data_IF_419951923541
#
_entry.id   IF_419951923541
#
_cell.length_a   1.000
_cell.length_b   1.000
_cell.length_c   1.000
_cell.angle_alpha   90.00
_cell.angle_beta   90.00
_cell.angle_gamma   90.00
#
_symmetry.space_group_name_H-M   'P 1'
#
loop_
_entity.id
_entity.type
_entity.pdbx_description
1 polymer ?
#
# COMPACT_ATOMS: atom_id res chain seq x y z
N UNK A 1 -4.54 2.53 -1.38
CA UNK A 1 -4.00 1.56 -2.24
C UNK A 1 -4.95 1.92 -4.01
N UNK A 2 -5.95 1.59 -3.91
CA UNK A 2 -6.62 0.96 -4.92
C UNK A 2 -6.42 2.45 -5.91
N UNK A 3 -6.32 3.77 -5.56
CA UNK A 3 -6.03 4.95 -6.36
C UNK A 3 -4.64 4.96 -6.68
N UNK A 4 -3.68 4.59 -5.96
CA UNK A 4 -2.61 4.60 -6.51
C UNK A 4 -2.03 3.50 -7.53
N UNK A 5 -3.00 2.28 -7.51
CA UNK A 5 -2.77 1.41 -8.20
C UNK A 5 -3.41 1.34 -9.44
N UNK A 6 -4.58 2.96 -9.58
CA UNK A 6 -5.26 3.33 -10.98
C UNK A 6 -4.34 4.38 -11.75
N UNK A 7 -3.70 5.22 -10.53
CA UNK A 7 -2.41 5.90 -10.90
C UNK A 7 -1.35 4.95 -11.76
N UNK A 8 -0.40 4.22 -10.98
CA UNK A 8 0.26 3.05 -11.83
C UNK A 8 -0.51 2.80 -13.33
N UNK A 9 -1.58 2.51 -13.47
CA UNK A 9 -2.26 1.39 -14.42
C UNK A 9 -2.35 2.53 -15.89
N UNK A 10 -2.63 3.97 -15.04
CA UNK A 10 -2.45 5.09 -15.97
C UNK A 10 -0.98 5.88 -16.76
N UNK A 11 0.08 5.48 -15.61
CA UNK A 11 1.04 5.69 -16.21
C UNK A 11 1.81 4.81 -16.79
N UNK A 12 1.14 3.72 -17.18
CA UNK A 12 1.49 2.57 -18.19
C UNK A 12 2.40 1.79 -17.41
N UNK A 13 2.01 1.74 -16.39
CA UNK A 13 3.20 0.93 -15.30
C UNK A 13 2.06 -0.46 -15.68
N UNK A 14 3.08 -1.53 -15.19
CA UNK A 14 2.86 -2.81 -15.20
C UNK A 14 3.25 -3.81 -13.90
N UNK A 15 3.57 -2.79 -13.13
CA UNK A 15 4.29 -3.34 -11.74
C UNK A 15 4.35 -2.92 -10.41
N UNK A 16 3.78 -3.13 -9.48
CA UNK A 16 3.89 -2.82 -8.41
C UNK A 16 4.64 -2.85 -7.49
N UNK A 17 5.81 -2.05 -6.59
CA UNK A 17 6.35 -2.59 -5.48
C UNK A 17 5.73 -1.83 -4.39
N UNK A 18 5.42 -2.75 -2.96
CA UNK A 18 5.01 -2.12 -2.15
C UNK A 18 6.16 -2.64 -0.83
N UNK A 19 6.29 -2.35 0.39
CA UNK A 19 6.98 -2.95 1.23
C UNK A 19 5.69 -2.90 2.60
N UNK A 20 6.26 -4.16 3.62
CA UNK A 20 5.48 -4.19 4.46
C UNK A 20 5.58 -4.71 5.95
N UNK A 21 5.30 -4.41 6.90
CA UNK A 21 5.79 -5.07 8.22
C UNK A 21 4.59 -5.80 8.84
N UNK A 22 3.19 -5.27 9.28
CA UNK A 22 2.30 -6.04 9.60
C UNK A 22 1.66 -7.02 8.84
N UNK A 23 1.77 -5.95 7.50
CA UNK A 23 0.87 -7.26 6.35
C UNK A 23 0.01 -6.72 5.86
N UNK A 24 -0.85 -5.85 6.59
CA UNK A 24 -2.09 -5.37 6.09
C UNK A 24 -1.98 -4.46 4.38
N UNK A 25 -0.48 -3.86 4.56
CA UNK A 25 -0.36 -2.58 3.38
C UNK A 25 -0.07 -3.70 2.19
N UNK A 26 0.93 -4.49 2.51
CA UNK A 26 1.67 -5.91 1.46
C UNK A 26 -0.07 -6.10 0.99
N UNK A 27 -1.21 -6.80 2.26
CA UNK A 27 -2.79 -7.15 1.49
C UNK A 27 -3.43 -6.65 0.46
N UNK A 28 -3.24 -4.99 0.94
CA UNK A 28 -3.94 -4.28 0.35
C UNK A 28 -3.51 -4.49 -0.98
N UNK A 29 -1.96 -3.86 -1.23
CA UNK A 29 -1.29 -4.01 -2.36
C UNK A 29 -1.89 -5.17 -3.63
N UNK A 30 -1.59 -6.38 -2.94
CA UNK A 30 -1.45 -7.67 -3.58
C UNK A 30 -3.22 -7.78 -3.91
N UNK A 31 -3.97 -6.96 -3.20
CA UNK A 31 -5.35 -7.03 -3.66
C UNK A 31 -5.62 -6.20 -4.90
N UNK A 32 -5.26 -4.80 -4.63
CA UNK A 32 -5.20 -3.81 -6.18
C UNK A 32 -4.86 -4.51 -6.93
N UNK A 33 -3.52 -5.02 -6.90
CA UNK A 33 -2.78 -5.28 -8.25
C UNK A 33 -3.85 -6.42 -8.72
N UNK A 34 -3.72 -7.34 -7.97
CA UNK A 34 -4.79 -8.39 -8.82
C UNK A 34 -6.05 -8.10 -9.74
N UNK A 35 -6.85 -6.95 -9.04
CA UNK A 35 -8.27 -6.67 -9.23
C UNK A 35 -7.87 -5.53 -11.14
N UNK A 36 -6.42 -5.41 -10.96
CA UNK A 36 -6.09 -4.23 -11.59
C UNK A 36 -5.23 -4.80 -13.28
N UNK A 37 -4.95 -6.06 -12.65
CA UNK A 37 -3.94 -7.14 -13.87
C UNK A 37 -2.48 -6.48 -13.63
N UNK A 38 -2.08 -6.06 -12.54
CA UNK A 38 -0.90 -5.44 -11.93
C UNK A 38 -0.11 -7.06 -11.69
N UNK A 39 1.71 -7.13 -11.91
CA UNK A 39 2.44 -7.63 -11.09
C UNK A 39 3.24 -7.29 -9.77
N UNK A 40 2.55 -7.81 -8.66
CA UNK A 40 2.78 -7.26 -7.42
C UNK A 40 4.28 -7.94 -6.42
N UNK A 41 5.19 -7.04 -6.40
CA UNK A 41 6.24 -7.89 -5.40
C UNK A 41 6.45 -6.79 -3.98
N UNK A 42 6.37 -7.73 -3.14
CA UNK A 42 6.01 -7.06 -1.71
C UNK A 42 7.44 -7.54 -0.76
N UNK A 43 8.00 -6.15 -0.42
CA UNK A 43 9.00 -6.43 0.97
C UNK A 43 8.77 -6.14 1.92
N UNK A 44 9.01 -7.54 2.61
CA UNK A 44 9.26 -7.40 4.29
C UNK A 44 10.04 -8.26 4.87
N UNK A 45 10.19 -7.90 5.94
CA UNK A 45 11.41 -7.84 7.04
C UNK A 45 11.25 -9.23 7.25
N UNK A 46 12.39 -10.35 7.27
CA UNK A 46 12.06 -12.00 7.44
C UNK A 46 11.63 -11.96 8.83
N UNK A 47 11.98 -11.12 10.05
CA UNK A 47 11.07 -11.55 10.93
C UNK A 47 9.41 -10.98 11.43
N UNK A 48 9.26 -10.10 10.40
CA UNK A 48 7.69 -10.08 9.92
C UNK A 48 7.28 -11.14 9.31
N UNK A 49 8.02 -11.37 8.40
CA UNK A 49 7.37 -12.68 7.66
C UNK A 49 7.27 -13.82 8.54
N UNK A 50 8.17 -14.19 9.16
CA UNK A 50 7.56 -15.27 10.32
C UNK A 50 6.41 -15.19 11.05
N UNK A 51 6.72 -13.65 12.09
CA UNK A 51 5.49 -12.99 12.79
C UNK A 51 3.98 -13.21 12.19
N UNK A 52 3.89 -12.80 10.51
CA UNK A 52 3.09 -12.02 10.41
C UNK A 52 2.34 -13.51 9.35
N UNK A 53 3.10 -14.88 9.08
CA UNK A 53 2.43 -15.80 8.29
C UNK A 53 1.44 -15.93 7.49
N UNK A 54 0.04 -15.96 8.46
CA UNK A 54 -1.42 -15.16 7.88
C UNK A 54 -1.60 -14.35 6.69
N UNK A 55 -0.53 -13.54 6.74
CA UNK A 55 -0.65 -12.40 5.80
C UNK A 55 0.00 -12.70 4.57
N UNK A 56 1.29 -13.23 4.80
CA UNK A 56 2.20 -13.96 3.37
C UNK A 56 1.65 -14.47 3.28
N UNK A 57 0.49 -15.27 3.64
CA UNK A 57 -0.31 -16.27 2.58
C UNK A 57 -1.00 -15.97 1.87
N UNK A 58 -2.17 -15.11 2.07
CA UNK A 58 -2.89 -14.15 1.90
C UNK A 58 -2.09 -13.63 0.57
N UNK A 59 -1.23 -12.65 1.05
CA UNK A 59 -0.39 -12.06 -0.19
C UNK A 59 -0.25 -13.23 -1.80
N UNK A 60 0.54 -13.52 -1.12
CA UNK A 60 0.52 -15.50 -2.33
C UNK A 60 -0.07 -15.49 -2.78
N UNK A 61 -1.51 -15.69 -2.45
CA UNK A 61 -2.78 -16.18 -2.57
C UNK A 61 -3.22 -15.52 -3.61
N UNK A 62 -3.20 -14.08 -3.71
CA UNK A 62 -3.37 -13.08 -4.86
C UNK A 62 -2.32 -12.71 -5.71
N UNK A 63 -0.99 -13.63 -5.83
CA UNK A 63 -0.52 -13.63 -6.84
C UNK A 63 0.81 -12.56 -6.62
N UNK A 64 1.05 -12.34 -5.28
CA UNK A 64 1.76 -11.12 -5.06
C UNK A 64 2.71 -11.68 -4.65
N UNK A 65 4.55 -11.76 -5.42
CA UNK A 65 5.78 -12.09 -4.86
C UNK A 65 6.03 -11.50 -3.28
N UNK A 66 6.48 -12.20 -2.52
CA UNK A 66 6.98 -11.83 -0.95
C UNK A 66 8.03 -12.24 -1.04
N UNK A 67 9.13 -10.78 -0.63
CA UNK A 67 10.64 -10.93 -0.30
C UNK A 67 11.01 -10.64 0.61
N UNK A 68 11.54 -11.73 1.44
CA UNK A 68 11.99 -11.58 2.55
C UNK A 68 13.10 -10.86 2.93
N UNK A 69 13.37 -9.73 3.43
CA UNK A 69 14.59 -8.93 3.63
C UNK A 69 14.93 -9.19 5.32
N UNK A 70 16.46 -9.72 4.96
CA UNK A 70 17.84 -10.17 5.64
C UNK A 70 18.18 -9.11 6.50
N UNK A 71 18.63 -8.07 5.43
CA UNK A 71 19.12 -6.88 5.68
C UNK A 71 18.96 -5.88 7.43
N UNK A 72 19.88 -5.69 7.60
CA UNK A 72 19.69 -4.96 9.37
C UNK A 72 18.94 -5.48 9.91
N UNK A 73 18.41 -4.72 10.44
CA UNK A 73 17.23 -5.10 11.92
C UNK A 73 16.23 -6.66 11.60
N UNK A 74 16.11 -6.16 9.89
CA UNK A 74 14.90 -7.31 9.47
C UNK A 74 13.44 -6.98 9.72
N UNK A 75 13.16 -5.68 9.40
CA UNK A 75 11.80 -5.20 10.23
C UNK A 75 11.55 -4.19 8.95
N UNK A 76 10.58 -3.44 9.12
CA UNK A 76 9.59 -2.70 8.21
C UNK A 76 10.95 -1.65 7.46
N UNK A 77 11.60 -1.07 8.65
CA UNK A 77 12.82 0.14 7.68
C UNK A 77 13.74 -0.49 7.22
N UNK A 78 13.97 -1.97 6.77
CA UNK A 78 14.93 -2.38 6.10
C UNK A 78 14.14 -2.58 4.51
N UNK A 79 12.74 -3.26 4.78
CA UNK A 79 11.81 -3.81 4.09
C UNK A 79 11.95 -2.15 2.98
N UNK A 80 11.28 -1.11 3.78
CA UNK A 80 10.82 -0.26 3.00
C UNK A 80 12.59 0.45 2.02
N UNK A 81 13.88 0.31 2.68
CA UNK A 81 15.25 0.47 1.66
C UNK A 81 15.23 -0.53 0.86
N UNK A 82 14.65 -1.57 0.93
CA UNK A 82 15.03 -2.40 -0.54
C UNK A 82 13.94 -2.17 -1.51
N UNK A 83 12.67 -1.99 -0.76
CA UNK A 83 11.61 -1.35 -2.01
C UNK A 83 11.86 -0.52 -2.63
N UNK A 84 12.82 0.79 -1.87
CA UNK A 84 13.35 2.07 -2.73
C UNK A 84 14.59 1.81 -3.57
N UNK A 85 15.33 0.82 -3.61
CA UNK A 85 16.25 0.76 -4.01
C UNK A 85 16.06 -0.42 -5.39
N UNK A 86 14.82 -1.07 -5.84
CA UNK A 86 14.40 -1.48 -6.40
C UNK A 86 13.85 -0.56 -7.30
N UNK A 87 12.40 0.20 -6.87
CA UNK A 87 12.19 1.27 -7.91
C UNK A 87 13.50 2.22 -8.38
N UNK A 88 14.07 2.98 -7.73
CA UNK A 88 15.64 3.64 -8.34
C UNK A 88 15.92 2.65 -9.42
N UNK A 89 16.03 1.05 -9.56
CA UNK A 89 16.33 0.38 -11.20
C UNK A 89 15.23 0.13 -11.73
N UNK A 90 14.16 0.39 -11.04
CA UNK A 90 12.96 -0.25 -12.29
C UNK A 90 11.70 0.79 -12.28
N UNK A 91 11.83 2.45 -11.72
CA UNK A 91 11.07 3.32 -12.09
C UNK A 91 10.03 3.32 -13.44
N UNK A 92 10.79 3.18 -14.46
CA UNK A 92 10.17 3.33 -15.98
C UNK A 92 9.31 1.91 -15.78
N UNK A 93 9.21 0.72 -15.40
CA UNK A 93 8.29 -0.37 -15.38
C UNK A 93 7.17 -0.56 -14.30
N UNK A 94 7.75 -0.04 -12.77
CA UNK A 94 6.90 -0.48 -11.78
C UNK A 94 6.70 0.85 -11.01
N UNK A 95 5.53 1.24 -10.38
CA UNK A 95 5.21 2.19 -9.49
C UNK A 95 5.63 1.57 -7.53
N UNK A 96 5.94 2.51 -7.08
CA UNK A 96 6.25 2.25 -5.91
C UNK A 96 5.09 2.75 -5.26
N UNK A 97 4.61 1.56 -4.14
CA UNK A 97 2.96 2.05 -3.32
C UNK A 97 3.35 1.89 -2.26
N UNK A 98 3.60 3.64 -1.70
CA UNK A 98 3.62 3.53 -0.37
C UNK A 98 2.55 3.65 0.52
N UNK A 99 2.46 3.28 1.61
CA UNK A 99 2.11 2.78 2.65
C UNK A 99 1.44 3.93 3.34
N UNK A 100 1.86 4.91 3.74
CA UNK A 100 1.99 6.04 4.68
C UNK A 100 1.69 7.33 4.28
N UNK A 101 1.44 8.29 4.51
CA UNK A 101 1.13 10.12 4.25
C UNK A 101 2.78 10.25 4.86
N UNK A 102 3.96 9.53 4.21
CA UNK A 102 4.88 10.30 4.62
C UNK A 102 6.03 9.89 3.40
N UNK A 103 7.40 10.26 3.34
CA UNK A 103 8.04 9.56 2.11
C UNK A 103 8.22 11.14 1.51
N UNK A 104 9.03 11.50 0.25
CA UNK A 104 9.32 12.46 -0.50
C UNK A 104 8.09 12.91 -1.19
N UNK A 105 8.21 14.07 -1.68
CA UNK A 105 7.09 15.05 -2.67
C UNK A 105 7.27 13.74 -4.24
N UNK A 106 5.83 13.42 -4.47
CA UNK A 106 4.24 13.89 -4.42
C UNK A 106 3.70 12.93 -3.39
N UNK A 107 4.26 11.93 -2.64
CA UNK A 107 3.61 10.99 -1.68
C UNK A 107 2.91 11.15 -0.87
N UNK A 108 2.98 12.21 0.31
CA UNK A 108 2.44 12.94 1.28
C UNK A 108 1.08 13.53 0.90
N UNK A 109 1.46 14.35 -0.23
CA UNK A 109 -0.23 15.17 -1.20
C UNK A 109 -1.43 13.75 -1.75
N UNK A 110 -0.64 13.13 -2.43
CA UNK A 110 -1.18 11.71 -3.17
C UNK A 110 -2.22 11.18 -1.85
N UNK A 111 -1.13 10.47 -1.21
CA UNK A 111 -2.20 9.83 0.05
C UNK A 111 -2.90 10.76 0.73
N UNK A 112 -2.58 11.43 1.19
CA UNK A 112 -3.82 12.99 1.48
C UNK A 112 -5.33 12.60 0.83
N UNK A 113 -4.94 13.02 -0.80
CA UNK A 113 -6.02 13.18 -1.90
C UNK A 113 -6.59 12.01 -1.54
N UNK A 114 -6.14 10.42 -1.86
CA UNK A 114 -6.72 9.22 -1.68
C UNK A 114 -7.27 9.09 -0.41
N UNK A 115 -6.82 9.58 0.44
CA UNK A 115 -7.89 9.47 1.96
C UNK A 115 -8.87 10.50 2.25
N UNK A 116 -8.80 11.83 1.60
CA UNK A 116 -9.65 12.68 1.63
C UNK A 116 -11.12 11.80 1.99
N UNK A 117 -11.83 11.28 1.25
CA UNK A 117 -12.77 10.85 1.38
C UNK A 117 -13.82 10.64 2.75
N UNK A 118 -12.77 9.34 3.95
CA UNK A 118 -13.15 9.49 4.73
C UNK A 118 -14.35 10.28 5.42
N UNK A 119 -13.36 11.73 5.57
CA UNK A 119 -13.24 13.11 6.51
C UNK A 119 -14.51 13.28 5.92
N UNK A 120 -14.59 13.70 4.27
CA UNK A 120 -16.18 14.10 4.08
C UNK A 120 -17.05 13.44 3.65
N UNK A 121 -16.69 11.89 3.79
CA UNK A 121 -17.92 11.25 3.98
C UNK A 121 -18.63 11.32 5.57
N UNK A 122 -17.57 11.52 6.12
CA UNK A 122 -17.63 11.65 8.00
C UNK A 122 -18.09 12.66 8.32
N UNK A 123 -17.94 13.58 8.05
CA UNK A 123 -18.55 15.24 7.82
C UNK A 123 -20.06 14.93 7.48
N UNK A 124 -20.18 14.66 6.29
CA UNK A 124 -22.22 14.45 5.52
C UNK A 124 -22.57 13.61 6.60
N UNK A 125 -22.07 12.20 6.74
CA UNK A 125 -23.11 11.22 7.90
C UNK A 125 -23.03 12.34 9.14
N UNK A 126 -22.28 12.44 9.76
CA UNK A 126 -22.52 13.45 11.07
C UNK A 126 -23.95 14.82 11.70
N UNK A 127 -23.41 15.06 10.08
CA UNK A 127 -23.93 16.56 9.88
C UNK A 127 -25.92 16.25 9.82
N UNK A 128 -25.83 15.06 8.94
CA UNK A 128 -27.38 14.13 8.70
C UNK A 128 -27.64 13.73 9.74
N UNK A 129 -26.59 12.74 11.10
CA UNK A 129 -27.77 12.01 11.94
C UNK A 129 -27.89 13.31 13.30
N UNK A 130 -26.84 14.36 13.37
CA UNK A 130 -27.27 15.59 14.10
C UNK A 130 -28.50 16.29 14.00
N UNK A 131 -28.78 16.71 12.22
CA UNK A 131 -29.92 17.52 12.18
C UNK A 131 -31.31 16.86 12.15
N UNK A 132 -31.20 15.11 12.03
CA UNK A 132 -32.19 14.01 12.34
C UNK A 132 -32.54 13.99 14.41
N UNK A 133 -31.45 13.94 14.81
CA UNK A 133 -32.07 13.99 16.03
C UNK A 133 -32.36 15.40 16.62
N UNK A 134 -32.39 16.60 16.24
CA UNK A 134 -32.43 17.86 16.83
C UNK A 134 -34.22 17.89 16.38
N UNK A 135 -34.68 17.19 15.68
CA UNK A 135 -36.07 17.47 14.92
C UNK A 135 -37.00 16.04 15.50
N UNK A 136 -36.34 15.20 16.82
CA UNK A 136 -37.34 14.83 17.77
C UNK A 136 -36.82 15.46 19.00
#
# INVERSE_FOLDING_TARGET
MLGQALLAKRMGKTEIIAETGAGQHGVASALASALLGLKCRIYMGAKDVERQSPNVFRMRLMGAEVIPVHSGSATLKDACNEALRDWSGSYEKAHYMLGTAAGPHPFPTIVREFQRMIGEETKAQILEKEAACRTR
#
